data_IF_424078404289
#
_entry.id   IF_424078404289
#
_cell.length_a   1.000
_cell.length_b   1.000
_cell.length_c   1.000
_cell.angle_alpha   90.00
_cell.angle_beta   90.00
_cell.angle_gamma   90.00
#
_symmetry.space_group_name_H-M   'P 1'
#
loop_
_entity.id
_entity.type
_entity.pdbx_description
1 polymer ?
#
# COMPACT_ATOMS: atom_id res chain seq x y z
N UNK A 1 14.32 -12.82 1.43
CA UNK A 1 12.46 -12.34 1.44
C UNK A 1 12.74 -10.86 2.38
N UNK A 2 11.97 -9.96 1.76
CA UNK A 2 11.46 -8.57 2.77
C UNK A 2 10.30 -8.69 3.42
N UNK A 3 10.62 -8.61 4.40
CA UNK A 3 8.52 -8.83 5.63
C UNK A 3 8.97 -6.90 6.00
N UNK A 4 7.24 -6.55 5.57
CA UNK A 4 7.32 -4.94 5.83
C UNK A 4 6.09 -5.10 6.63
N UNK A 5 5.94 -4.91 7.58
CA UNK A 5 5.49 -5.34 9.13
C UNK A 5 4.23 -3.45 9.26
N UNK A 6 2.89 -3.28 9.04
CA UNK A 6 2.67 -2.12 9.41
C UNK A 6 1.07 -1.91 10.55
N UNK A 7 1.87 -0.92 11.42
CA UNK A 7 0.66 -0.92 12.49
C UNK A 7 -0.01 0.24 12.19
N UNK A 8 -1.66 0.49 11.50
CA UNK A 8 -2.56 1.52 10.73
C UNK A 8 -3.21 1.64 12.26
N UNK A 9 -3.25 2.58 12.92
CA UNK A 9 -3.88 3.19 14.07
C UNK A 9 -3.97 4.53 14.09
N UNK A 10 -5.22 5.15 14.61
CA UNK A 10 -6.61 4.57 14.64
C UNK A 10 -7.04 4.54 13.12
N UNK A 11 -8.13 3.36 13.30
CA UNK A 11 -8.65 3.05 11.68
C UNK A 11 -9.47 2.55 12.12
N UNK A 12 -10.57 2.83 11.46
CA UNK A 12 -12.61 2.52 11.69
C UNK A 12 -12.96 1.22 10.99
N UNK A 13 -11.31 0.69 10.00
CA UNK A 13 -11.60 -0.74 9.08
C UNK A 13 -12.15 -0.79 8.17
N UNK A 14 -12.58 0.22 7.54
CA UNK A 14 -13.73 1.01 6.65
C UNK A 14 -13.46 0.43 4.84
N UNK A 15 -12.56 -0.83 4.70
CA UNK A 15 -12.48 -1.70 4.05
C UNK A 15 -13.08 -1.55 2.56
N UNK A 16 -12.98 -1.75 1.62
CA UNK A 16 -14.10 -1.05 0.77
C UNK A 16 -14.18 -3.10 -0.07
N UNK A 17 -15.30 -3.50 0.07
CA UNK A 17 -15.62 -4.99 -0.79
C UNK A 17 -15.20 -4.81 -2.24
N UNK A 18 -14.15 -5.98 -2.30
CA UNK A 18 -13.68 -6.86 -3.89
C UNK A 18 -14.84 -6.86 -4.94
N UNK A 19 -14.76 -6.11 -6.31
CA UNK A 19 -15.20 -5.84 -7.13
C UNK A 19 -16.26 -4.75 -6.90
N UNK A 20 -16.29 -3.83 -5.75
CA UNK A 20 -17.02 -2.46 -5.70
C UNK A 20 -16.75 -1.49 -6.95
N UNK A 21 -17.53 -1.22 -8.27
CA UNK A 21 -17.53 -0.29 -9.17
C UNK A 21 -17.05 0.63 -8.65
N UNK A 22 -16.15 1.74 -9.09
CA UNK A 22 -15.77 2.90 -9.15
C UNK A 22 -16.94 3.85 -10.24
N UNK A 23 -17.94 4.41 -10.31
CA UNK A 23 -18.66 5.49 -11.12
C UNK A 23 -18.23 6.77 -11.37
N UNK A 24 -17.14 7.17 -10.42
CA UNK A 24 -16.96 8.17 -10.42
C UNK A 24 -15.86 8.81 -11.25
N UNK A 25 -14.46 7.80 -10.81
CA UNK A 25 -13.74 7.87 -11.36
C UNK A 25 -12.55 6.48 -12.33
N UNK A 26 -11.99 6.61 -12.84
CA UNK A 26 -11.22 5.15 -13.36
C UNK A 26 -10.42 4.99 -12.42
N UNK A 27 -10.06 5.29 -11.25
CA UNK A 27 -9.35 4.68 -10.45
C UNK A 27 -9.99 3.69 -9.54
N UNK A 28 -9.61 2.09 -8.82
CA UNK A 28 -10.12 0.69 -8.24
C UNK A 28 -10.97 1.50 -6.80
N UNK A 29 -12.09 1.45 -6.83
CA UNK A 29 -12.98 1.95 -5.75
C UNK A 29 -12.25 1.41 -4.27
N UNK A 30 -11.67 0.82 -4.37
CA UNK A 30 -10.59 0.05 -2.84
C UNK A 30 -9.77 1.14 -2.79
N UNK A 31 -9.61 2.63 -3.56
CA UNK A 31 -8.86 3.52 -2.91
C UNK A 31 -9.36 4.47 -2.38
N UNK A 32 -10.65 4.54 -1.89
CA UNK A 32 -11.45 5.60 -1.35
C UNK A 32 -11.79 4.89 -0.23
N UNK A 33 -11.27 3.64 0.39
CA UNK A 33 -11.48 3.17 1.26
C UNK A 33 -9.84 3.51 2.77
N UNK A 34 -10.23 2.61 3.77
CA UNK A 34 -9.07 1.99 4.72
C UNK A 34 -7.93 0.80 3.63
N UNK A 35 -7.23 1.69 3.48
CA UNK A 35 -5.65 0.14 2.89
C UNK A 35 -4.50 0.55 2.80
N UNK A 36 -3.81 -0.03 2.09
CA UNK A 36 -2.41 0.62 1.92
C UNK A 36 -1.76 0.12 0.41
N UNK A 37 -1.13 1.12 0.24
CA UNK A 37 -0.96 1.44 -1.28
C UNK A 37 1.06 0.79 -1.00
N UNK A 38 1.44 -0.15 -1.28
CA UNK A 38 2.87 -0.59 -1.52
C UNK A 38 3.44 -1.16 -2.77
N UNK A 39 4.55 0.59 -2.73
CA UNK A 39 5.44 0.39 -4.08
C UNK A 39 6.77 -0.17 -3.49
N UNK A 40 7.19 -0.94 -4.58
CA UNK A 40 8.73 -1.54 -4.06
C UNK A 40 9.96 -1.24 -5.59
N UNK A 41 11.13 -1.30 -5.55
CA UNK A 41 11.85 -1.41 -6.87
C UNK A 41 12.90 -1.90 -6.27
N UNK A 42 13.61 -2.82 -7.10
CA UNK A 42 14.79 -3.57 -7.01
C UNK A 42 15.49 -3.79 -8.64
N UNK A 43 16.50 -2.51 -8.54
CA UNK A 43 17.22 -1.71 -9.84
C UNK A 43 15.55 -1.24 -10.58
N UNK A 44 16.15 -2.41 -12.04
CA UNK A 44 15.21 -2.18 -13.12
C UNK A 44 13.47 -3.26 -12.67
N UNK A 45 13.30 -4.02 -11.92
CA UNK A 45 12.61 -4.32 -11.44
C UNK A 45 11.51 -3.85 -10.42
N UNK A 46 10.23 -3.62 -10.49
CA UNK A 46 9.37 -3.10 -9.97
C UNK A 46 7.99 -3.49 -9.74
N UNK A 47 7.02 -3.10 -8.69
CA UNK A 47 5.92 -3.49 -9.10
C UNK A 47 5.21 -2.71 -8.14
N UNK A 48 4.11 -2.58 -7.81
CA UNK A 48 3.03 -1.90 -6.79
C UNK A 48 1.78 -2.43 -6.94
N UNK A 49 1.56 -2.67 -5.61
CA UNK A 49 0.28 -2.98 -5.37
C UNK A 49 -1.05 -1.91 -4.28
N UNK A 50 -2.18 -2.03 -4.16
CA UNK A 50 -3.17 -1.98 -3.06
C UNK A 50 -3.84 -3.02 -2.78
N UNK A 51 -3.49 -2.92 -1.52
CA UNK A 51 -3.54 -4.04 -0.13
C UNK A 51 -4.33 -3.50 0.69
N UNK A 52 -6.29 -4.42 0.50
CA UNK A 52 -6.91 -4.23 1.30
C UNK A 52 -7.40 -5.44 1.72
N UNK A 53 -7.42 -5.42 3.31
CA UNK A 53 -8.11 -6.71 4.10
C UNK A 53 -9.25 -6.69 3.42
N UNK A 54 -9.84 -8.23 4.12
CA UNK A 54 -11.17 -8.85 3.72
C UNK A 54 -11.09 -8.72 5.20
N UNK A 55 -12.20 -8.28 5.48
CA UNK A 55 -12.90 -7.97 7.04
C UNK A 55 -13.32 -9.41 7.69
N UNK A 56 -14.03 -10.58 7.02
CA UNK A 56 -14.43 -11.84 7.58
C UNK A 56 -13.07 -13.00 7.07
N UNK A 57 -12.06 -12.71 7.09
CA UNK A 57 -11.02 -13.01 6.73
C UNK A 57 -9.36 -12.67 7.48
N UNK A 58 -8.27 -13.18 7.40
CA UNK A 58 -6.90 -12.62 7.54
C UNK A 58 -6.36 -12.60 6.19
N UNK A 59 -7.13 -12.85 4.92
CA UNK A 59 -7.03 -12.13 3.92
C UNK A 59 -6.61 -10.98 3.41
N UNK A 60 -5.97 -10.38 2.34
CA UNK A 60 -5.34 -9.29 1.68
C UNK A 60 -5.74 -9.64 0.27
N UNK A 61 -7.13 -8.83 -0.45
CA UNK A 61 -7.24 -8.25 -1.18
C UNK A 61 -6.28 -7.27 -2.17
N UNK A 62 -5.04 -8.09 -2.81
CA UNK A 62 -4.25 -7.53 -3.33
C UNK A 62 -4.39 -7.15 -4.97
N UNK A 63 -4.26 -5.50 -5.49
CA UNK A 63 -4.61 -5.25 -6.49
C UNK A 63 -3.28 -4.25 -7.23
N UNK A 64 -3.28 -4.93 -8.49
CA UNK A 64 -1.95 -4.03 -9.31
C UNK A 64 -2.03 -2.70 -9.23
N UNK A 65 -1.10 -1.58 -9.35
CA UNK A 65 -1.76 -0.65 -9.24
C UNK A 65 -0.85 0.01 -10.97
N UNK A 66 -1.85 0.55 -11.99
CA UNK A 66 -1.49 1.05 -12.78
C UNK A 66 -0.62 1.75 -13.55
N UNK A 67 0.64 1.58 -14.15
CA UNK A 67 1.32 2.24 -14.26
C UNK A 67 3.00 1.86 -13.66
N UNK A 68 2.58 0.60 -12.85
CA UNK A 68 3.90 0.09 -12.48
C UNK A 68 4.26 -0.99 -12.99
N UNK A 69 5.31 -1.52 -12.87
CA UNK A 69 5.41 -3.33 -13.06
C UNK A 69 5.24 -4.28 -12.18
N UNK A 70 5.10 -5.37 -12.97
CA UNK A 70 4.34 -6.58 -12.23
C UNK A 70 6.30 -7.29 -12.11
N UNK A 71 6.57 -7.19 -12.06
CA UNK A 71 8.35 -8.08 -11.96
C UNK A 71 8.66 -8.35 -10.74
N UNK A 72 7.71 -7.88 -9.77
CA UNK A 72 8.12 -8.61 -8.12
C UNK A 72 6.39 -9.21 -7.56
N UNK A 73 5.95 -9.83 -7.03
CA UNK A 73 5.03 -10.79 -6.04
C UNK A 73 5.08 -10.34 -4.66
N UNK A 74 3.88 -10.46 -4.00
CA UNK A 74 3.64 -9.85 -2.66
C UNK A 74 2.39 -11.12 -2.23
N UNK A 75 3.07 -11.27 -0.82
CA UNK A 75 1.86 -12.01 -0.17
C UNK A 75 1.71 -11.22 1.39
N UNK A 76 0.04 -10.93 1.14
CA UNK A 76 -0.23 -10.05 2.38
C UNK A 76 -1.23 -11.09 3.62
N UNK A 77 -1.09 -10.82 4.82
CA UNK A 77 -1.98 -11.42 5.63
C UNK A 77 -2.36 -9.86 6.93
N UNK A 78 -3.62 -9.75 7.54
CA UNK A 78 -4.21 -8.50 8.25
C UNK A 78 -4.39 -9.23 9.44
N UNK A 79 -4.43 -8.49 10.58
CA UNK A 79 -5.34 -8.37 12.25
C UNK A 79 -5.91 -7.54 12.55
N UNK A 80 -7.04 -7.71 12.81
CA UNK A 80 -7.68 -6.58 13.62
C UNK A 80 -6.72 -6.67 15.09
N UNK A 81 -6.63 -4.92 15.38
CA UNK A 81 -6.42 -4.58 16.75
C UNK A 81 -7.03 -3.83 17.70
N UNK A 82 -6.75 -3.94 18.53
CA UNK A 82 -7.85 -3.00 19.60
C UNK A 82 -8.21 -1.21 18.77
N UNK A 83 -7.59 -0.66 18.06
CA UNK A 83 -7.29 0.57 17.79
C UNK A 83 -7.77 0.96 16.17
N UNK A 84 -6.99 -0.24 15.05
CA UNK A 84 -7.02 -0.44 13.81
C UNK A 84 -6.70 -1.74 13.30
N UNK A 85 -5.42 -2.17 12.39
CA UNK A 85 -4.96 -3.22 11.91
C UNK A 85 -3.40 -3.37 11.70
N UNK A 86 -3.43 -4.61 12.12
CA UNK A 86 -2.02 -4.85 11.29
C UNK A 86 -2.37 -5.32 10.16
N UNK A 87 -0.81 -4.76 9.15
CA UNK A 87 -1.17 -5.80 7.62
C UNK A 87 0.91 -6.22 7.83
N UNK A 88 0.68 -7.34 7.11
CA UNK A 88 1.86 -7.90 6.93
C UNK A 88 2.34 -8.28 5.59
N UNK A 89 2.98 -7.76 4.84
CA UNK A 89 3.43 -7.98 3.40
C UNK A 89 5.32 -8.60 3.56
N UNK A 90 4.84 -9.88 2.84
CA UNK A 90 6.12 -10.53 2.25
C UNK A 90 6.82 -10.47 0.65
N UNK A 91 7.64 -10.03 0.41
CA UNK A 91 7.90 -9.94 -0.96
C UNK A 91 9.54 -10.70 -0.97
N UNK A 92 9.31 -11.97 -2.01
CA UNK A 92 10.59 -12.20 -2.23
C UNK A 92 11.07 -11.85 -3.09
N UNK A 93 12.59 -11.16 -2.83
CA UNK A 93 13.39 -9.67 -3.28
C UNK A 93 14.62 -10.92 -4.38
N UNK A 94 14.37 -10.18 -5.52
CA UNK A 94 15.45 -10.66 -6.88
C UNK A 94 16.74 -11.09 -6.25
N UNK A 95 17.62 -12.66 -6.29
CA UNK A 95 19.19 -12.48 -6.18
C UNK A 95 19.78 -11.58 -6.10
N UNK A 96 20.56 -10.88 -5.28
CA UNK A 96 21.48 -9.75 -5.66
C UNK A 96 20.59 -8.40 -5.19
N UNK A 97 19.22 -8.39 -5.19
CA UNK A 97 18.74 -7.25 -4.49
C UNK A 97 19.25 -6.97 -3.38
N UNK A 98 20.29 -6.32 -2.68
CA UNK A 98 20.76 -5.58 -1.80
C UNK A 98 20.36 -3.92 -1.55
N UNK A 99 19.59 -3.14 -2.40
CA UNK A 99 19.48 -1.75 -1.94
C UNK A 99 17.70 -1.61 -2.40
N UNK A 100 16.94 -2.38 -2.29
CA UNK A 100 15.40 -1.76 -2.59
C UNK A 100 14.75 -0.68 -2.22
N UNK A 101 14.46 0.26 -3.02
CA UNK A 101 13.61 1.59 -3.04
C UNK A 101 12.63 1.35 -2.48
N UNK A 102 11.19 1.82 -1.48
CA UNK A 102 10.17 1.16 -1.14
C UNK A 102 9.54 2.63 -0.69
N UNK A 103 7.95 2.82 -1.19
CA UNK A 103 7.08 4.12 -0.50
C UNK A 103 6.28 3.18 -0.07
N UNK A 104 5.59 3.70 0.78
CA UNK A 104 4.23 2.92 1.64
C UNK A 104 3.27 4.40 1.85
N UNK A 105 1.80 4.17 1.65
CA UNK A 105 0.76 4.99 1.31
C UNK A 105 0.12 4.42 2.14
N UNK A 106 -0.66 5.01 3.12
CA UNK A 106 -1.70 4.23 4.12
C UNK A 106 -3.02 5.51 3.91
N UNK A 107 -4.25 4.94 2.84
CA UNK A 107 -5.05 5.50 2.46
C UNK A 107 -6.28 5.46 3.89
N UNK A 108 -7.02 6.19 3.71
CA UNK A 108 -8.22 6.56 5.31
C UNK A 108 -9.04 6.98 5.10
N UNK A 109 -10.25 6.41 5.17
CA UNK A 109 -11.53 6.76 5.30
C UNK A 109 -12.38 7.43 6.57
N UNK A 110 -13.37 7.65 6.43
CA UNK A 110 -14.46 7.89 7.38
C UNK A 110 -15.79 7.25 7.41
N UNK A 111 -17.05 7.01 8.17
CA UNK A 111 -17.95 6.63 8.27
C UNK A 111 -19.04 8.39 7.44
N UNK A 112 -19.32 7.11 6.74
CA UNK A 112 -20.39 8.07 5.71
C UNK A 112 -19.93 8.78 4.77
N UNK A 113 -18.52 8.73 4.36
CA UNK A 113 -17.82 9.39 3.77
C UNK A 113 -17.90 8.68 1.82
N UNK A 114 -18.00 8.91 0.58
CA UNK A 114 -18.12 8.21 -0.63
C UNK A 114 -16.57 7.86 -1.05
N UNK A 115 -15.60 9.03 -0.55
CA UNK A 115 -14.24 9.18 -0.74
C UNK A 115 -13.07 9.08 -0.05
N UNK A 116 -12.23 8.45 0.11
CA UNK A 116 -10.72 8.73 0.94
C UNK A 116 -10.92 10.06 1.77
N UNK A 117 -10.70 10.28 3.15
CA UNK A 117 -10.43 11.48 3.62
C UNK A 117 -9.31 12.10 3.78
N UNK A 118 -8.11 10.99 3.53
CA UNK A 118 -6.69 11.51 3.56
C UNK A 118 -6.13 10.27 2.97
N UNK A 119 -4.68 10.22 2.99
CA UNK A 119 -3.49 9.48 3.13
C UNK A 119 -2.14 9.99 3.63
N UNK A 120 -1.37 8.81 4.22
CA UNK A 120 -0.45 8.99 5.11
C UNK A 120 0.62 8.53 3.74
N UNK A 121 1.72 9.58 3.44
CA UNK A 121 2.98 8.95 2.92
C UNK A 121 3.99 8.65 4.06
N UNK A 122 4.83 7.93 3.29
CA UNK A 122 5.79 7.21 4.73
C UNK A 122 7.21 7.97 3.62
N UNK A 123 7.46 8.14 2.40
CA UNK A 123 8.10 9.51 1.65
C UNK A 123 7.94 10.46 2.24
N UNK A 124 8.52 11.71 2.21
CA UNK A 124 8.39 13.28 2.01
C UNK A 124 9.49 13.62 3.38
N UNK A 125 9.24 15.07 3.33
CA UNK A 125 9.84 15.68 4.31
C UNK A 125 9.09 16.71 5.04
N UNK A 126 9.64 16.67 6.37
CA UNK A 126 8.56 18.43 7.57
C UNK A 126 8.11 19.40 6.88
N UNK A 127 6.83 19.35 7.06
CA UNK A 127 6.16 20.54 5.85
C UNK A 127 5.83 20.40 4.84
N UNK A 128 6.00 19.37 3.90
CA UNK A 128 5.37 18.87 2.58
C UNK A 128 4.59 18.82 2.55
N UNK A 129 3.44 19.24 1.47
CA UNK A 129 2.27 19.09 0.91
C UNK A 129 2.72 17.88 -0.48
N UNK A 130 2.19 16.79 -0.28
CA UNK A 130 2.40 15.72 -1.65
C UNK A 130 1.01 15.63 -1.78
N UNK A 131 0.65 16.14 -3.48
CA UNK A 131 -0.28 16.02 -4.36
C UNK A 131 -0.74 14.96 -4.59
N UNK A 132 -1.25 13.04 -3.93
CA UNK A 132 -1.08 12.03 -4.60
C UNK A 132 -2.75 12.22 -5.57
N UNK A 133 -2.03 11.95 -6.86
CA UNK A 133 -2.99 12.05 -8.08
C UNK A 133 -3.47 10.26 -7.68
N UNK A 134 -4.08 9.97 -6.69
CA UNK A 134 -4.77 8.75 -6.72
C UNK A 134 -3.67 7.55 -6.04
N UNK A 135 -3.92 6.79 -6.91
CA UNK A 135 -2.75 5.42 -6.78
C UNK A 135 -1.50 5.58 -7.73
N UNK A 136 -1.21 6.91 -8.45
CA UNK A 136 -0.19 6.99 -8.96
C UNK A 136 0.73 7.85 -8.47
N UNK A 137 1.54 6.91 -7.76
CA UNK A 137 2.99 7.51 -7.25
C UNK A 137 3.98 8.09 -7.97
N UNK A 138 4.90 8.64 -7.64
CA UNK A 138 6.15 9.09 -8.37
C UNK A 138 7.62 8.15 -8.19
N UNK A 139 8.05 7.36 -8.86
CA UNK A 139 8.96 6.29 -8.94
C UNK A 139 10.37 7.69 -7.66
N UNK A 140 10.56 8.80 -7.85
CA UNK A 140 11.67 9.35 -7.62
C UNK A 140 11.50 9.38 -5.83
N UNK A 141 10.17 9.10 -5.38
CA UNK A 141 10.14 9.42 -3.70
C UNK A 141 10.15 8.23 -3.39
N UNK A 142 10.51 7.14 -3.67
CA UNK A 142 11.08 5.70 -3.31
C UNK A 142 12.27 6.34 -2.46
N UNK A 143 12.23 5.59 -1.09
CA UNK A 143 13.36 5.79 -0.06
C UNK A 143 13.96 4.59 -0.55
N UNK A 144 15.14 4.94 -0.11
CA UNK A 144 16.57 3.66 -0.49
C UNK A 144 16.75 2.77 0.75
N UNK A 145 16.32 1.73 0.49
CA UNK A 145 16.64 0.80 2.23
C UNK A 145 17.83 0.00 1.72
N UNK A 146 19.25 0.18 2.84
CA UNK A 146 20.07 -1.09 2.32
C UNK A 146 19.74 -2.17 3.32
N UNK A 147 19.76 -3.50 2.81
CA UNK A 147 19.61 -4.79 3.86
C UNK A 147 20.95 -5.41 3.71
N UNK A 148 21.26 -5.19 4.95
CA UNK A 148 22.87 -5.94 5.56
C UNK A 148 22.37 -7.55 4.57
N UNK A 149 23.40 -7.92 4.17
CA UNK A 149 24.02 -9.50 4.02
C UNK A 149 23.88 -10.29 5.10
N UNK A 150 23.34 -11.02 5.00
CA UNK A 150 22.65 -12.19 6.33
C UNK A 150 23.51 -13.44 6.27
#
# INVERSE_FOLDING_TARGET
MLQIELLVEPSSRLFVVEGTQNVLDNEPAAINGDGVQLYLACGEIESAWLLVPRRDSDDVWITPITGWGTGLEVNARWQSTRAGYRLTARIPLPAGCTTPELDLLVNETAPGRARRRGQLVLSGAEGEFVYLRGDRHDRHRLLRFTIPDV
#
